data_IF_692458411695
#
_entry.id   IF_692458411695
#
_cell.length_a   1.000
_cell.length_b   1.000
_cell.length_c   1.000
_cell.angle_alpha   90.00
_cell.angle_beta   90.00
_cell.angle_gamma   90.00
#
_symmetry.space_group_name_H-M   'P 1'
#
loop_
_entity.id
_entity.type
_entity.pdbx_description
1 polymer ?
#
# COMPACT_ATOMS: atom_id res chain seq x y z
N UNK A 1 18.00 3.66 29.63
CA UNK A 1 18.76 3.85 28.29
C UNK A 1 17.49 5.66 28.21
N UNK A 2 18.03 6.72 27.89
CA UNK A 2 17.33 7.75 27.45
C UNK A 2 17.72 7.97 26.12
N UNK A 3 16.46 7.90 25.06
CA UNK A 3 16.68 8.50 24.24
C UNK A 3 15.53 10.02 23.59
N UNK A 4 15.97 10.59 23.40
CA UNK A 4 15.42 12.04 23.17
C UNK A 4 13.91 11.60 22.76
N UNK A 5 13.45 11.13 21.73
CA UNK A 5 12.32 10.98 21.43
C UNK A 5 11.70 9.24 21.55
N UNK A 6 10.96 8.52 20.47
CA UNK A 6 10.76 6.90 20.31
C UNK A 6 11.77 6.60 19.78
N UNK A 7 12.28 4.90 20.66
CA UNK A 7 13.21 4.27 19.62
C UNK A 7 12.93 4.04 18.66
N UNK A 8 14.11 4.18 17.77
CA UNK A 8 14.28 4.22 16.33
C UNK A 8 13.63 5.22 15.68
N UNK A 9 13.16 6.51 16.14
CA UNK A 9 12.97 7.75 15.66
C UNK A 9 14.19 8.32 14.71
N UNK A 10 14.86 8.06 14.46
CA UNK A 10 16.00 8.52 13.23
C UNK A 10 16.18 7.99 12.40
N UNK A 11 17.13 8.15 11.28
CA UNK A 11 17.52 7.46 10.37
C UNK A 11 17.00 5.56 10.02
N UNK A 12 17.34 5.45 10.77
CA UNK A 12 17.35 3.86 11.54
C UNK A 12 16.04 3.58 10.99
N UNK A 13 14.58 4.06 11.27
CA UNK A 13 13.36 3.53 11.14
C UNK A 13 13.20 4.05 9.77
N UNK A 14 13.58 4.80 9.20
CA UNK A 14 13.10 4.98 7.33
C UNK A 14 14.21 3.56 6.64
N UNK A 15 15.23 3.30 7.37
CA UNK A 15 16.40 2.12 6.39
C UNK A 15 15.78 0.89 6.80
N UNK A 16 15.06 0.63 8.35
CA UNK A 16 14.51 -0.26 8.37
C UNK A 16 12.95 -0.72 7.28
N UNK A 17 12.31 0.70 7.42
CA UNK A 17 11.57 -0.32 6.14
C UNK A 17 11.86 0.21 4.99
N UNK A 18 13.10 0.70 4.55
CA UNK A 18 13.08 0.56 3.16
C UNK A 18 13.70 -1.28 2.33
N UNK A 19 14.84 -1.35 3.76
CA UNK A 19 15.29 -2.61 3.56
C UNK A 19 14.35 -3.92 4.06
N UNK A 20 13.10 -3.85 4.79
CA UNK A 20 11.99 -4.68 5.01
C UNK A 20 11.39 -4.72 3.90
N UNK A 21 11.09 -3.51 3.26
CA UNK A 21 10.14 -3.77 1.97
C UNK A 21 11.21 -4.54 0.85
N UNK A 22 12.37 -3.86 0.46
CA UNK A 22 12.77 -4.56 -0.77
C UNK A 22 12.96 -6.38 -0.29
N UNK A 23 13.32 -6.72 1.30
CA UNK A 23 13.31 -8.42 1.10
C UNK A 23 12.02 -8.79 1.27
N UNK A 24 10.92 -8.18 1.52
CA UNK A 24 9.40 -8.11 1.62
C UNK A 24 9.32 -8.77 0.27
N UNK A 25 9.57 -7.84 -1.04
CA UNK A 25 9.45 -7.93 -2.50
C UNK A 25 10.18 -9.47 -2.44
N UNK A 26 11.46 -9.41 -2.62
CA UNK A 26 12.27 -10.49 -2.94
C UNK A 26 11.22 -12.15 -2.25
N UNK A 27 11.01 -12.23 -1.04
CA UNK A 27 10.46 -13.15 -0.56
C UNK A 27 8.71 -13.38 -0.98
N UNK A 28 8.38 -12.49 -1.33
CA UNK A 28 6.83 -12.48 -2.28
C UNK A 28 7.20 -12.98 -3.73
N UNK A 29 7.99 -12.76 -4.44
CA UNK A 29 8.71 -12.64 -5.41
C UNK A 29 9.05 -14.53 -5.57
N UNK A 30 9.81 -14.95 -4.58
CA UNK A 30 10.08 -16.05 -4.01
C UNK A 30 9.03 -16.97 -3.80
N UNK A 31 8.44 -16.83 -3.51
CA UNK A 31 6.91 -17.57 -3.20
C UNK A 31 6.35 -17.94 -3.95
N UNK A 32 6.36 -16.93 -5.08
CA UNK A 32 5.04 -16.85 -6.26
C UNK A 32 5.81 -17.77 -6.96
N UNK A 33 7.07 -17.82 -7.51
CA UNK A 33 8.62 -18.44 -8.24
C UNK A 33 7.85 -20.33 -8.02
N UNK A 34 7.91 -20.55 -6.24
CA UNK A 34 8.16 -21.54 -5.82
C UNK A 34 6.84 -22.38 -5.88
N UNK A 35 6.12 -21.61 -6.30
CA UNK A 35 4.28 -22.37 -6.21
C UNK A 35 3.64 -21.90 -7.74
N UNK A 36 4.69 -21.90 -8.51
CA UNK A 36 4.36 -21.90 -10.16
C UNK A 36 3.21 -20.68 -10.45
N UNK A 37 3.36 -19.75 -9.49
CA UNK A 37 1.94 -18.51 -9.79
C UNK A 37 2.29 -17.27 -9.87
N UNK A 38 3.30 -17.38 -11.09
CA UNK A 38 4.14 -15.65 -11.94
C UNK A 38 2.74 -15.98 -12.73
N UNK A 39 2.62 -16.40 -13.95
CA UNK A 39 1.48 -16.58 -14.85
C UNK A 39 0.31 -16.37 -14.56
N UNK A 40 -0.14 -16.54 -13.29
CA UNK A 40 -1.46 -16.61 -12.66
C UNK A 40 -1.51 -15.30 -11.66
N UNK A 41 -0.52 -14.76 -11.68
CA UNK A 41 -0.90 -13.20 -11.21
C UNK A 41 0.07 -12.55 -11.60
N UNK A 42 0.20 -12.52 -13.29
CA UNK A 42 0.90 -11.57 -14.03
C UNK A 42 2.52 -10.72 -12.97
N UNK A 43 3.04 -11.49 -12.51
CA UNK A 43 4.21 -10.91 -12.05
C UNK A 43 5.29 -10.21 -12.95
N UNK A 44 5.39 -9.17 -12.83
CA UNK A 44 6.53 -8.20 -13.50
C UNK A 44 7.53 -7.58 -12.93
N UNK A 45 9.03 -8.11 -13.44
CA UNK A 45 10.24 -7.79 -12.69
C UNK A 45 10.86 -6.73 -13.29
N UNK A 46 10.96 -5.54 -12.54
CA UNK A 46 11.41 -4.32 -13.25
C UNK A 46 12.19 -3.35 -12.43
N UNK A 47 12.10 -2.35 -12.80
CA UNK A 47 12.64 -1.18 -12.22
C UNK A 47 11.39 -0.29 -11.55
N UNK A 48 11.05 0.40 -10.71
CA UNK A 48 10.60 1.55 -10.21
C UNK A 48 11.55 2.72 -10.28
N UNK A 49 10.31 4.12 -10.85
CA UNK A 49 11.05 5.41 -10.61
C UNK A 49 10.30 6.08 -9.49
N UNK A 50 11.36 6.62 -8.71
CA UNK A 50 10.30 7.78 -8.06
C UNK A 50 10.83 9.22 -8.57
N UNK A 51 10.22 9.74 -9.38
CA UNK A 51 10.17 10.75 -9.87
C UNK A 51 9.70 12.35 -9.19
N UNK A 52 10.40 12.66 -8.92
CA UNK A 52 10.46 14.10 -8.28
C UNK A 52 9.90 15.54 -9.10
N UNK A 53 8.39 15.73 -8.84
CA UNK A 53 7.69 16.80 -9.54
C UNK A 53 8.43 18.72 -9.50
N UNK A 54 8.92 18.69 -8.33
CA UNK A 54 9.20 19.83 -7.69
C UNK A 54 10.89 19.84 -7.60
N UNK A 55 11.59 21.44 -7.19
CA UNK A 55 13.01 21.43 -6.83
C UNK A 55 13.09 20.83 -5.41
N UNK A 56 12.22 21.42 -4.90
CA UNK A 56 12.17 20.79 -3.14
C UNK A 56 11.61 19.64 -2.88
N UNK A 57 10.82 18.76 -3.59
CA UNK A 57 10.51 17.59 -3.32
C UNK A 57 11.36 16.19 -3.80
N UNK A 58 12.57 17.33 -4.68
CA UNK A 58 14.03 16.63 -5.27
C UNK A 58 15.42 16.97 -4.47
N UNK A 59 15.09 17.71 -3.67
CA UNK A 59 16.15 17.91 -2.86
C UNK A 59 15.66 16.99 -1.10
N UNK A 60 14.48 17.01 -1.04
CA UNK A 60 14.40 15.82 0.23
C UNK A 60 14.46 14.30 -0.39
N UNK A 61 14.21 14.23 -1.58
CA UNK A 61 14.57 12.64 -2.06
C UNK A 61 16.24 11.97 -2.07
N UNK A 62 17.20 13.53 -2.36
CA UNK A 62 18.32 13.58 -2.43
C UNK A 62 18.90 13.52 -1.32
N UNK A 63 18.18 14.14 -0.01
CA UNK A 63 18.25 14.13 1.35
C UNK A 63 18.39 12.53 2.20
N UNK A 64 17.32 12.19 1.86
CA UNK A 64 16.80 10.47 1.96
C UNK A 64 17.85 9.49 2.04
N UNK A 65 18.17 9.66 0.39
CA UNK A 65 18.82 9.13 -0.69
C UNK A 65 20.47 8.42 -0.33
N UNK A 66 20.61 10.13 0.60
CA UNK A 66 22.04 10.29 1.16
C UNK A 66 22.04 9.80 2.49
N UNK A 67 21.33 10.27 3.40
CA UNK A 67 20.98 9.99 4.52
C UNK A 67 21.27 7.84 4.53
N UNK A 68 20.16 7.00 4.25
CA UNK A 68 20.27 5.75 3.38
C UNK A 68 21.90 5.45 3.51
N UNK A 69 22.00 5.50 2.71
CA UNK A 69 23.94 5.60 2.06
C UNK A 69 24.67 5.83 3.28
N UNK A 70 24.58 6.85 4.23
CA UNK A 70 25.35 7.40 5.08
C UNK A 70 25.83 6.35 6.52
N UNK A 71 24.44 5.98 6.55
CA UNK A 71 23.51 5.19 7.31
C UNK A 71 23.76 3.50 7.19
N UNK A 72 24.67 3.15 5.76
CA UNK A 72 24.71 1.86 5.71
C UNK A 72 24.02 1.28 4.89
N UNK A 73 22.88 1.72 4.49
CA UNK A 73 22.32 1.13 3.14
C UNK A 73 22.82 0.74 1.93
N UNK A 74 22.30 -0.79 1.42
CA UNK A 74 23.09 -0.76 0.15
C UNK A 74 22.01 0.19 -1.12
N UNK A 75 22.97 0.94 -1.74
CA UNK A 75 22.49 1.42 -3.01
C UNK A 75 23.29 0.95 -4.34
N UNK A 76 23.96 -0.30 -4.12
CA UNK A 76 23.96 -0.47 -5.58
C UNK A 76 23.88 -1.20 -6.12
N UNK A 77 22.35 -1.03 -6.51
CA UNK A 77 21.40 -1.32 -7.59
C UNK A 77 20.36 0.21 -7.34
N UNK A 78 21.02 1.21 -6.90
CA UNK A 78 20.00 2.32 -6.81
C UNK A 78 20.52 3.39 -7.82
N UNK A 79 20.04 3.66 -8.78
CA UNK A 79 20.66 4.97 -9.78
C UNK A 79 19.76 6.68 -9.82
N UNK A 80 20.55 6.90 -8.82
CA UNK A 80 20.31 9.07 -9.15
C UNK A 80 20.05 9.45 -10.82
N UNK A 81 19.02 9.60 -11.32
CA UNK A 81 19.10 10.22 -12.39
C UNK A 81 19.05 11.78 -12.46
N UNK A 82 19.99 12.57 -13.20
CA UNK A 82 19.70 13.92 -13.44
C UNK A 82 18.34 14.23 -14.17
N UNK A 83 17.63 15.59 -14.11
CA UNK A 83 16.70 15.98 -14.86
C UNK A 83 16.81 15.38 -16.09
N UNK A 84 17.96 15.63 -16.84
CA UNK A 84 17.72 15.29 -18.71
C UNK A 84 17.44 14.02 -18.86
N UNK A 85 18.40 12.77 -17.85
CA UNK A 85 18.42 11.45 -17.87
C UNK A 85 17.15 11.38 -17.63
N UNK A 86 16.41 11.56 -16.49
CA UNK A 86 15.11 11.22 -15.89
C UNK A 86 14.29 11.62 -17.39
N UNK A 87 14.30 12.50 -18.03
CA UNK A 87 13.23 12.81 -18.52
C UNK A 87 12.89 12.28 -19.92
N UNK A 88 14.22 11.82 -20.08
CA UNK A 88 14.86 10.82 -21.60
C UNK A 88 14.20 9.54 -21.49
N UNK A 89 14.88 8.91 -20.54
CA UNK A 89 14.79 7.38 -20.19
C UNK A 89 13.41 7.04 -19.74
N UNK A 90 12.66 7.91 -18.47
CA UNK A 90 11.46 7.71 -18.29
C UNK A 90 10.18 8.32 -18.98
N UNK A 91 10.45 8.67 -20.20
CA UNK A 91 9.49 9.35 -21.24
C UNK A 91 8.92 10.49 -19.92
N UNK A 92 9.10 11.39 -19.53
CA UNK A 92 8.33 11.81 -18.51
C UNK A 92 8.81 13.47 -18.90
N UNK A 93 7.96 14.69 -18.38
CA UNK A 93 7.99 15.81 -18.75
C UNK A 93 8.53 17.01 -17.21
N UNK A 94 8.91 17.80 -17.46
CA UNK A 94 8.78 18.93 -16.34
C UNK A 94 9.48 18.17 -14.61
N UNK A 95 10.31 17.08 -14.38
CA UNK A 95 10.59 16.93 -13.04
C UNK A 95 11.70 17.11 -12.68
N UNK A 96 12.60 17.37 -11.55
CA UNK A 96 13.81 17.52 -11.11
C UNK A 96 14.88 16.40 -11.04
N UNK A 97 14.35 15.39 -11.14
CA UNK A 97 15.46 14.43 -11.07
C UNK A 97 14.68 13.25 -10.89
N UNK A 98 15.41 12.23 -10.73
CA UNK A 98 14.78 10.66 -10.68
C UNK A 98 15.40 9.96 -9.70
N UNK A 99 14.92 9.32 -8.43
CA UNK A 99 15.33 7.87 -8.08
C UNK A 99 15.21 6.25 -8.53
N UNK A 100 15.88 5.67 -9.25
CA UNK A 100 15.16 4.42 -9.89
C UNK A 100 15.77 2.98 -8.77
N UNK A 101 14.91 1.86 -8.40
CA UNK A 101 15.43 1.06 -8.08
C UNK A 101 14.72 -0.70 -8.03
N UNK A 102 15.38 -1.49 -7.74
CA UNK A 102 14.63 -2.28 -8.61
C UNK A 102 13.19 -3.16 -7.88
N UNK A 103 12.37 -3.44 -8.67
CA UNK A 103 10.92 -3.27 -8.02
C UNK A 103 9.93 -4.86 -9.02
N UNK A 104 8.56 -4.89 -8.58
CA UNK A 104 8.19 -5.76 -9.29
C UNK A 104 6.32 -5.38 -9.09
N UNK A 105 5.46 -5.68 -10.23
CA UNK A 105 4.15 -5.41 -9.98
C UNK A 105 3.84 -6.57 -10.08
N UNK A 106 2.25 -6.78 -9.40
CA UNK A 106 1.66 -8.33 -9.87
C UNK A 106 0.03 -7.72 -9.48
N UNK A 107 -0.88 -8.77 -10.04
CA UNK A 107 -2.47 -8.14 -9.77
C UNK A 107 -2.59 -8.98 -8.08
N UNK A 108 -2.65 -8.27 -7.46
CA UNK A 108 -2.74 -8.24 -5.78
C UNK A 108 -3.99 -9.25 -5.71
N UNK A 109 -5.25 -9.51 -6.03
CA UNK A 109 -6.73 -9.64 -5.93
C UNK A 109 -6.54 -11.55 -6.88
N UNK A 110 -5.69 -11.72 -7.16
CA UNK A 110 -5.04 -13.00 -8.03
C UNK A 110 -4.19 -13.68 -7.03
N UNK A 111 -3.12 -12.92 -6.94
CA UNK A 111 -2.39 -13.53 -5.91
C UNK A 111 -2.60 -14.13 -4.55
N UNK A 112 -4.50 -12.98 -3.75
CA UNK A 112 -4.90 -13.53 -2.62
C UNK A 112 -6.02 -14.62 -2.74
N UNK A 113 -6.42 -14.77 -3.99
CA UNK A 113 -7.23 -16.08 -4.24
C UNK A 113 -5.97 -17.25 -4.47
N UNK A 114 -5.22 -17.29 -4.93
CA UNK A 114 -4.06 -18.45 -5.11
C UNK A 114 -3.63 -18.89 -3.59
N UNK A 115 -3.59 -17.39 -2.59
CA UNK A 115 -3.41 -18.06 -1.36
C UNK A 115 -4.11 -18.66 -0.77
N UNK A 116 -5.74 -17.97 -0.81
CA UNK A 116 -6.75 -18.43 -0.23
C UNK A 116 -7.39 -20.43 -0.87
N UNK A 117 -6.60 -20.48 -1.97
CA UNK A 117 -6.94 -21.42 -2.48
C UNK A 117 -6.42 -22.47 -2.39
N UNK A 118 -4.82 -22.35 -2.16
CA UNK A 118 -3.90 -22.91 -0.87
C UNK A 118 -4.53 -23.69 0.50
N UNK A 119 -4.80 -22.15 1.12
CA UNK A 119 -5.41 -22.29 2.47
C UNK A 119 -6.34 -23.48 2.46
N UNK A 120 -7.59 -23.39 1.44
CA UNK A 120 -8.81 -24.49 1.51
C UNK A 120 -8.23 -25.69 1.12
N UNK A 121 -7.04 -25.63 0.49
CA UNK A 121 -6.91 -27.74 0.45
C UNK A 121 -6.14 -27.56 1.30
N UNK A 122 -5.71 -27.18 2.28
CA UNK A 122 -4.93 -27.47 3.62
C UNK A 122 -6.41 -27.62 4.73
N UNK A 123 -7.41 -26.97 4.59
CA UNK A 123 -8.64 -27.49 5.21
C UNK A 123 -9.21 -26.35 5.91
N UNK A 124 -8.72 -25.15 5.52
CA UNK A 124 -9.50 -23.97 5.41
C UNK A 124 -11.20 -23.98 5.20
N UNK A 125 -11.55 -23.23 6.35
CA UNK A 125 -13.00 -23.11 6.18
C UNK A 125 -13.88 -21.63 5.42
N UNK A 126 -13.79 -21.50 4.68
CA UNK A 126 -14.25 -20.10 4.21
C UNK A 126 -15.72 -19.98 4.01
N UNK A 127 -16.00 -19.06 4.96
CA UNK A 127 -17.50 -18.32 4.86
C UNK A 127 -17.17 -17.13 4.24
N UNK A 128 -17.98 -16.55 2.76
CA UNK A 128 -18.24 -15.53 2.50
C UNK A 128 -19.82 -15.08 2.73
N UNK A 129 -20.05 -13.64 2.53
CA UNK A 129 -21.32 -13.06 2.82
C UNK A 129 -21.47 -13.23 4.10
N UNK A 130 -20.71 -13.36 5.03
CA UNK A 130 -20.82 -13.61 6.95
C UNK A 130 -20.26 -12.79 7.68
N UNK A 131 -20.64 -11.48 7.53
CA UNK A 131 -20.37 -9.95 8.41
C UNK A 131 -20.15 -10.27 10.01
N UNK A 132 -19.23 -10.34 10.58
CA UNK A 132 -19.00 -10.64 11.83
C UNK A 132 -19.82 -9.71 12.91
N UNK A 133 -20.83 -9.60 13.78
CA UNK A 133 -21.33 -8.06 13.86
C UNK A 133 -21.27 -7.67 15.57
N UNK A 134 -20.75 -8.84 16.17
CA UNK A 134 -19.73 -8.62 17.32
C UNK A 134 -18.89 -9.75 18.02
N UNK A 135 -18.00 -9.75 18.74
CA UNK A 135 -17.11 -10.41 19.32
C UNK A 135 -17.53 -9.97 21.11
N UNK A 136 -17.57 -11.34 21.62
CA UNK A 136 -17.78 -11.41 23.24
C UNK A 136 -16.85 -12.93 23.88
N UNK A 137 -17.09 -12.70 25.27
CA UNK A 137 -17.14 -13.87 25.62
C UNK A 137 -17.84 -13.93 26.82
N UNK A 138 -18.22 -14.60 27.93
CA UNK A 138 -18.72 -15.44 29.18
C UNK A 138 -17.16 -15.02 29.96
N UNK A 139 -17.32 -14.51 31.22
CA UNK A 139 -16.27 -14.27 31.93
C UNK A 139 -14.94 -15.36 31.85
N UNK A 140 -14.79 -16.32 31.61
CA UNK A 140 -13.72 -18.00 31.47
C UNK A 140 -14.69 -18.47 30.74
N UNK A 141 -13.67 -18.14 29.37
CA UNK A 141 -14.89 -18.80 28.08
C UNK A 141 -13.94 -18.83 26.62
N UNK A 142 -13.89 -19.24 25.76
CA UNK A 142 -14.03 -19.14 24.48
C UNK A 142 -14.58 -18.13 23.74
N UNK A 143 -14.14 -17.17 22.89
CA UNK A 143 -14.47 -15.69 22.32
C UNK A 143 -16.13 -16.18 21.68
N UNK A 144 -16.99 -15.81 21.84
CA UNK A 144 -18.48 -16.07 20.64
C UNK A 144 -18.25 -14.78 19.40
N UNK A 145 -18.55 -15.05 18.52
CA UNK A 145 -17.77 -14.57 17.05
C UNK A 145 -19.55 -14.61 16.75
N UNK A 146 -20.27 -13.51 16.72
CA UNK A 146 -21.73 -13.88 16.23
C UNK A 146 -22.01 -12.77 14.74
N UNK A 147 -22.40 -13.42 14.42
CA UNK A 147 -23.25 -13.25 12.94
C UNK A 147 -24.36 -13.26 12.01
N UNK A 148 -25.43 -12.79 10.88
CA UNK A 148 -26.36 -12.83 11.09
C UNK A 148 -26.98 -14.38 10.97
N UNK A 149 -25.74 -15.12 10.51
CA UNK A 149 -26.29 -16.39 10.21
C UNK A 149 -25.83 -17.65 11.71
N UNK A 150 -25.85 -16.72 12.57
CA UNK A 150 -25.03 -17.95 14.20
C UNK A 150 -23.99 -16.85 14.29
N UNK A 151 -23.32 -17.98 15.19
CA UNK A 151 -22.07 -18.10 15.83
C UNK A 151 -21.41 -19.14 16.12
N UNK A 152 -19.89 -18.95 16.43
CA UNK A 152 -18.95 -19.50 16.08
C UNK A 152 -18.14 -19.07 17.38
N UNK A 153 -17.97 -20.22 18.15
CA UNK A 153 -16.77 -20.39 19.46
C UNK A 153 -15.20 -20.30 19.10
N UNK A 154 -14.57 -19.30 19.31
CA UNK A 154 -12.97 -19.56 18.98
C UNK A 154 -12.27 -19.25 20.32
N UNK A 155 -10.96 -19.81 20.53
CA UNK A 155 -9.88 -19.40 21.98
C UNK A 155 -9.33 -18.67 21.02
N UNK A 156 -8.90 -18.06 19.78
CA UNK A 156 -8.03 -16.58 19.38
C UNK A 156 -8.84 -16.68 18.67
N UNK A 157 -9.16 -15.16 17.78
CA UNK A 157 -9.78 -14.38 17.41
C UNK A 157 -8.99 -13.22 16.15
N UNK A 158 -8.86 -12.96 14.73
CA UNK A 158 -7.85 -12.38 14.41
C UNK A 158 -8.89 -11.64 13.83
N UNK A 159 -8.23 -10.25 14.15
CA UNK A 159 -8.75 -9.44 12.93
C UNK A 159 -7.86 -8.41 12.14
N UNK A 160 -8.65 -9.38 10.56
CA UNK A 160 -7.87 -8.77 9.25
C UNK A 160 -8.58 -7.30 8.55
N UNK A 161 -9.32 -6.74 9.05
CA UNK A 161 -10.58 -6.30 8.56
C UNK A 161 -9.60 -5.00 8.46
N UNK A 162 -8.36 -4.72 8.47
CA UNK A 162 -8.06 -3.54 8.02
C UNK A 162 -8.65 -1.98 8.61
N UNK A 163 -9.17 -0.80 8.08
CA UNK A 163 -9.75 0.47 8.03
C UNK A 163 -11.01 -0.10 9.06
N UNK A 164 -11.82 -1.05 9.08
CA UNK A 164 -13.08 -1.27 9.19
C UNK A 164 -12.81 -1.76 10.73
N UNK A 165 -11.71 -1.73 11.18
CA UNK A 165 -11.23 -2.63 12.39
C UNK A 165 -11.79 -2.27 13.68
N UNK A 166 -12.21 -0.87 13.47
CA UNK A 166 -13.14 0.01 14.35
C UNK A 166 -14.29 -0.46 14.85
N UNK A 167 -14.92 -1.05 13.87
CA UNK A 167 -16.25 -1.53 14.30
C UNK A 167 -16.62 -2.17 15.02
N UNK A 168 -15.55 -3.18 14.78
CA UNK A 168 -15.62 -4.78 16.18
C UNK A 168 -14.46 -4.12 17.28
N UNK A 169 -13.91 -3.22 17.17
CA UNK A 169 -12.87 -3.15 17.97
C UNK A 169 -12.80 -1.68 18.15
N UNK A 170 -13.78 -1.08 19.26
CA UNK A 170 -13.98 0.47 19.60
C UNK A 170 -12.90 1.01 19.90
N UNK A 171 -12.03 0.47 20.54
CA UNK A 171 -10.93 1.03 21.31
C UNK A 171 -9.88 1.36 20.14
N UNK A 172 -10.02 0.78 18.72
CA UNK A 172 -9.24 1.51 17.73
C UNK A 172 -9.31 2.68 17.15
N UNK A 173 -10.95 3.21 17.37
CA UNK A 173 -11.19 4.58 17.02
C UNK A 173 -10.45 5.67 17.21
N UNK A 174 -10.42 6.65 16.44
CA UNK A 174 -9.10 7.42 16.23
C UNK A 174 -7.98 7.30 16.14
N UNK A 175 -7.02 5.27 16.32
CA UNK A 175 -6.03 5.03 15.94
C UNK A 175 -5.77 3.89 14.75
N UNK A 176 -6.30 3.80 14.04
CA UNK A 176 -7.01 3.43 12.38
C UNK A 176 -8.12 3.80 12.10
N UNK A 177 -7.51 5.06 11.33
CA UNK A 177 -8.91 5.89 10.75
C UNK A 177 -8.98 5.12 9.23
N UNK A 178 -10.19 4.74 8.75
CA UNK A 178 -10.50 4.54 7.34
C UNK A 178 -10.06 5.61 6.60
N UNK A 179 -9.51 5.57 5.58
CA UNK A 179 -9.02 6.46 4.30
C UNK A 179 -9.47 5.56 2.82
N UNK A 180 -10.71 6.89 2.13
CA UNK A 180 -10.97 6.39 1.04
C UNK A 180 -9.61 6.59 -0.17
N UNK A 181 -8.98 5.29 -0.75
CA UNK A 181 -7.81 6.02 -1.68
C UNK A 181 -8.96 5.79 -3.23
N UNK A 182 -8.27 5.78 -3.94
CA UNK A 182 -9.23 5.84 -5.75
C UNK A 182 -7.72 5.06 -6.88
N UNK A 183 -8.40 4.55 -7.60
CA UNK A 183 -7.47 3.95 -8.46
C UNK A 183 -8.24 3.79 -9.94
N UNK A 184 -7.84 4.26 -10.75
CA UNK A 184 -8.51 4.12 -11.91
C UNK A 184 -7.36 3.51 -12.95
N UNK A 185 -8.03 2.79 -13.94
CA UNK A 185 -7.07 1.99 -15.13
C UNK A 185 -7.92 3.23 -16.67
N UNK A 186 -6.56 3.53 -16.97
CA UNK A 186 -6.40 4.03 -18.39
C UNK A 186 -6.03 3.36 -19.13
N UNK A 187 -7.06 3.64 -20.59
CA UNK A 187 -6.59 3.20 -22.00
C UNK A 187 -5.50 3.79 -22.03
N UNK A 188 -4.08 3.01 -22.31
CA UNK A 188 -3.06 4.04 -23.17
C UNK A 188 -3.28 4.18 -24.06
N UNK A 189 -2.57 5.43 -25.15
CA UNK A 189 -2.54 5.69 -25.88
C UNK A 189 -1.61 4.97 -27.47
N UNK A 190 -1.93 5.02 -28.31
CA UNK A 190 -0.93 3.98 -29.22
C UNK A 190 0.69 4.06 -29.02
N UNK A 191 1.13 4.91 -28.60
CA UNK A 191 2.44 5.18 -28.39
C UNK A 191 2.66 4.73 -27.33
N UNK A 192 2.41 4.29 -26.32
CA UNK A 192 2.02 3.74 -25.01
C UNK A 192 1.49 2.53 -25.13
N UNK A 193 0.91 1.65 -26.36
CA UNK A 193 0.87 0.45 -26.47
C UNK A 193 1.50 0.08 -27.67
N UNK A 194 2.49 0.53 -28.43
CA UNK A 194 3.32 -0.42 -29.00
C UNK A 194 4.99 0.00 -28.10
N UNK A 195 5.03 0.92 -27.57
CA UNK A 195 6.30 0.97 -26.99
C UNK A 195 5.82 1.08 -25.33
N UNK A 196 5.30 -0.06 -24.70
CA UNK A 196 4.79 0.15 -22.96
C UNK A 196 5.95 0.79 -22.07
N UNK A 197 5.49 1.33 -21.44
CA UNK A 197 6.26 1.34 -19.97
C UNK A 197 6.99 0.38 -18.93
N UNK A 198 8.34 0.50 -19.01
CA UNK A 198 8.91 -0.87 -18.56
C UNK A 198 9.43 -0.70 -17.14
N UNK A 199 9.13 0.27 -16.77
CA UNK A 199 9.46 1.23 -15.18
C UNK A 199 7.58 1.38 -14.29
N UNK A 200 7.69 0.68 -13.31
CA UNK A 200 6.53 1.34 -12.14
C UNK A 200 6.96 3.27 -11.65
N UNK A 201 5.75 3.68 -11.82
CA UNK A 201 6.07 5.43 -11.04
C UNK A 201 6.04 5.11 -9.75
N UNK A 202 6.43 5.80 -8.96
CA UNK A 202 5.72 7.22 -7.71
C UNK A 202 6.24 8.68 -8.30
N UNK A 203 5.55 9.14 -8.40
CA UNK A 203 5.38 10.99 -9.24
C UNK A 203 5.10 11.73 -7.24
N UNK A 204 6.35 12.51 -7.25
CA UNK A 204 6.49 13.00 -5.83
C UNK A 204 6.13 14.12 -5.65
N UNK A 205 5.18 14.77 -5.73
CA UNK A 205 5.17 16.09 -5.12
C UNK A 205 5.15 16.61 -3.90
N UNK A 206 5.78 17.55 -2.93
CA UNK A 206 5.60 17.79 -1.90
C UNK A 206 5.86 16.76 -0.67
N UNK A 207 4.77 16.44 -0.45
CA UNK A 207 4.24 15.79 0.86
C UNK A 207 3.38 14.40 0.54
N UNK A 208 2.75 14.23 -1.00
CA UNK A 208 2.23 13.06 -1.35
C UNK A 208 2.61 12.73 -2.65
N UNK A 209 2.05 11.89 -3.06
CA UNK A 209 2.86 10.94 -4.12
C UNK A 209 1.62 10.39 -4.84
N UNK A 210 1.60 10.25 -6.37
CA UNK A 210 0.79 9.36 -7.17
C UNK A 210 1.74 7.80 -7.69
N UNK A 211 0.91 6.97 -7.78
CA UNK A 211 1.69 6.00 -8.35
C UNK A 211 1.19 4.99 -9.47
N UNK A 212 2.02 4.69 -10.39
CA UNK A 212 1.60 4.48 -11.75
C UNK A 212 2.38 2.92 -12.21
N UNK A 213 1.47 2.04 -12.52
CA UNK A 213 1.92 0.85 -13.35
C UNK A 213 1.32 0.83 -14.77
N UNK A 214 1.84 0.08 -15.65
CA UNK A 214 1.74 -0.06 -17.12
C UNK A 214 1.34 -1.74 -16.92
N UNK A 215 0.20 -2.59 -16.97
CA UNK A 215 0.15 -3.85 -16.92
C UNK A 215 0.38 -4.29 -18.12
N UNK A 216 1.01 -5.29 -18.20
CA UNK A 216 1.33 -6.55 -19.22
C UNK A 216 -0.38 -6.77 -19.31
N UNK A 217 -0.68 -7.77 -21.36
CA UNK A 217 -1.44 -8.07 -21.51
C UNK A 217 -1.61 -7.41 -22.66
N UNK A 218 -3.32 -7.69 -23.04
CA UNK A 218 -4.02 -7.05 -24.75
C UNK A 218 -3.97 -5.82 -24.62
N UNK A 219 -4.69 -5.11 -23.67
CA UNK A 219 -5.45 -3.88 -22.82
C UNK A 219 -4.53 -2.96 -22.70
N UNK A 220 -3.15 -3.12 -21.79
CA UNK A 220 -2.22 -2.95 -21.22
C UNK A 220 -2.38 -1.21 -20.77
N UNK A 221 -3.68 -1.74 -19.59
CA UNK A 221 -4.38 -0.29 -18.73
C UNK A 221 -3.16 0.09 -17.84
N UNK A 222 -2.83 1.76 -18.41
CA UNK A 222 -2.03 2.46 -16.93
C UNK A 222 -2.60 2.38 -15.82
N UNK A 223 -2.71 1.56 -14.89
CA UNK A 223 -3.20 1.76 -13.22
C UNK A 223 -2.36 2.87 -12.38
N UNK A 224 -3.08 3.42 -12.40
CA UNK A 224 -3.07 5.46 -11.64
C UNK A 224 -3.37 5.27 -10.45
N UNK A 225 -2.79 5.47 -9.30
CA UNK A 225 -3.76 5.54 -8.42
C UNK A 225 -2.66 7.28 -7.39
N UNK A 226 -3.49 7.04 -6.07
CA UNK A 226 -3.14 8.55 -5.50
C UNK A 226 -4.16 9.54 -5.94
N UNK A 227 -3.65 10.81 -6.05
CA UNK A 227 -4.47 11.66 -6.22
C UNK A 227 -5.26 12.25 -4.94
N UNK A 228 -4.17 12.18 -4.05
CA UNK A 228 -5.24 12.42 -2.17
C UNK A 228 -5.13 13.87 -2.46
N UNK A 229 -4.65 14.99 -3.10
CA UNK A 229 -4.33 15.89 -3.24
C UNK A 229 -5.27 17.02 -3.88
N UNK A 230 -6.42 15.94 -4.83
CA UNK A 230 -7.36 16.24 -5.44
C UNK A 230 -8.83 16.00 -4.41
N UNK A 231 -8.80 15.12 -3.59
CA UNK A 231 -9.77 15.14 -2.65
C UNK A 231 -10.54 16.33 -2.03
N UNK A 232 -11.05 16.66 -1.98
CA UNK A 232 -12.40 17.80 -1.21
C UNK A 232 -11.41 17.38 0.09
N UNK A 233 -11.52 18.33 1.04
CA UNK A 233 -10.49 19.07 2.44
C UNK A 233 -11.56 18.16 3.74
N UNK A 234 -11.07 17.73 5.01
CA UNK A 234 -11.69 16.84 5.55
C UNK A 234 -12.62 15.68 5.35
N UNK A 235 -13.89 15.99 6.49
CA UNK A 235 -14.35 14.27 6.25
C UNK A 235 -14.49 14.39 4.69
N UNK A 236 -15.12 14.93 3.73
CA UNK A 236 -15.82 15.02 2.23
C UNK A 236 -13.87 14.07 1.68
N UNK A 237 -12.76 14.50 2.23
CA UNK A 237 -11.40 14.10 1.24
C UNK A 237 -11.69 12.27 1.87
N UNK A 238 -12.68 11.81 2.46
CA UNK A 238 -12.72 10.09 2.52
C UNK A 238 -12.18 9.98 3.83
N UNK A 239 -11.96 10.77 4.77
CA UNK A 239 -11.59 10.52 6.25
C UNK A 239 -12.54 10.10 7.00
N UNK A 240 -12.62 8.73 7.75
CA UNK A 240 -13.68 8.19 8.09
C UNK A 240 -14.55 7.42 7.48
N UNK A 241 -14.48 7.68 6.06
CA UNK A 241 -15.52 7.23 4.58
C UNK A 241 -15.65 5.55 4.81
N UNK A 242 -16.11 4.61 4.70
CA UNK A 242 -16.61 3.58 4.90
C UNK A 242 -17.03 3.26 3.60
N UNK A 243 -17.46 3.87 3.12
CA UNK A 243 -18.60 3.21 1.80
C UNK A 243 -17.37 3.65 0.54
N UNK A 244 -17.10 2.36 0.15
CA UNK A 244 -15.70 2.38 -1.05
C UNK A 244 -17.08 1.90 -2.48
N UNK A 245 -18.85 2.38 -2.51
CA UNK A 245 -19.21 1.99 -3.40
C UNK A 245 -18.97 3.08 -4.52
N UNK A 246 -18.12 4.07 -3.80
CA UNK A 246 -18.73 5.81 -4.94
C UNK A 246 -17.11 5.94 -5.39
N UNK A 247 -16.92 6.58 -5.76
CA UNK A 247 -15.73 7.33 -6.41
C UNK A 247 -16.10 8.86 -6.37
N UNK A 248 -14.68 9.78 -5.98
CA UNK A 248 -14.65 11.19 -5.98
C UNK A 248 -14.54 11.73 -7.46
N UNK A 249 -15.53 12.74 -8.32
CA UNK A 249 -15.40 12.74 -8.65
C UNK A 249 -14.02 13.63 -8.75
N UNK A 250 -13.95 14.50 -8.08
CA UNK A 250 -12.57 15.57 -8.60
C UNK A 250 -11.39 14.51 -8.38
N UNK A 251 -10.73 13.61 -7.83
CA UNK A 251 -9.78 12.88 -8.09
C UNK A 251 -9.89 11.94 -9.48
N UNK A 252 -10.84 11.41 -9.58
CA UNK A 252 -11.09 11.13 -10.79
C UNK A 252 -10.51 11.74 -11.99
N UNK A 253 -11.20 12.91 -11.78
CA UNK A 253 -11.29 13.83 -13.07
C UNK A 253 -9.41 14.58 -13.19
N UNK A 254 -8.64 14.43 -11.91
CA UNK A 254 -6.99 14.70 -11.71
C UNK A 254 -6.89 13.61 -11.90
N UNK A 255 -6.90 11.88 -11.98
CA UNK A 255 -6.15 10.89 -12.44
C UNK A 255 -6.42 10.85 -14.09
N UNK A 256 -7.21 11.66 -14.63
CA UNK A 256 -7.88 11.52 -15.98
C UNK A 256 -6.85 12.57 -16.81
N UNK A 257 -6.31 13.35 -15.95
CA UNK A 257 -5.75 14.84 -16.96
C UNK A 257 -4.17 14.42 -16.45
N UNK A 258 -3.41 13.59 -15.15
CA UNK A 258 -2.69 13.60 -14.88
C UNK A 258 -1.39 12.93 -15.85
N UNK A 259 -1.85 12.49 -16.49
CA UNK A 259 -0.86 11.56 -17.90
C UNK A 259 -0.15 12.64 -18.55
N UNK A 260 -1.34 13.39 -19.22
CA UNK A 260 -1.01 14.23 -20.06
C UNK A 260 0.23 15.33 -19.85
N UNK A 261 0.01 15.75 -18.32
CA UNK A 261 0.95 16.95 -18.04
C UNK A 261 2.56 16.10 -17.69
N UNK A 262 2.34 14.80 -16.81
CA UNK A 262 3.47 13.83 -16.67
C UNK A 262 4.16 13.34 -18.37
N UNK A 263 3.65 12.59 -18.59
CA UNK A 263 4.36 11.97 -19.91
C UNK A 263 4.23 12.91 -21.37
N UNK A 264 5.54 12.28 -21.51
CA UNK A 264 5.82 12.67 -23.26
C UNK A 264 5.11 12.11 -24.20
N UNK A 265 4.46 12.80 -25.06
CA UNK A 265 3.93 12.77 -26.69
C UNK A 265 2.12 12.08 -25.74
N UNK A 266 2.10 12.54 -24.91
CA UNK A 266 0.65 11.78 -24.39
C UNK A 266 -0.55 12.78 -25.10
N UNK A 267 -0.50 13.77 -25.13
CA UNK A 267 -1.52 14.78 -26.14
C UNK A 267 -1.77 14.66 -27.36
N UNK A 268 -0.51 14.50 -28.57
CA UNK A 268 -0.28 13.99 -29.92
C UNK A 268 -0.73 12.88 -30.24
N UNK A 269 -0.93 11.88 -28.67
CA UNK A 269 -2.05 10.34 -29.33
C UNK A 269 -3.31 10.86 -29.15
N UNK A 270 -3.95 11.60 -28.68
CA UNK A 270 -5.69 12.34 -28.33
C UNK A 270 -6.07 12.72 -29.58
N UNK A 271 -5.75 13.69 -30.07
CA UNK A 271 -5.61 14.20 -31.27
C UNK A 271 -5.32 13.78 -32.68
N UNK A 272 -5.14 12.08 -32.66
CA UNK A 272 -4.44 11.72 -33.99
C UNK A 272 -5.38 10.63 -34.53
N UNK A 273 -6.23 10.06 -33.19
CA UNK A 273 -7.24 8.83 -33.90
C UNK A 273 -8.83 9.35 -33.38
N UNK A 274 -9.72 9.15 -34.46
CA UNK A 274 -11.42 9.59 -33.61
C UNK A 274 -12.09 8.23 -33.42
N UNK A 275 -10.98 7.45 -32.45
CA UNK A 275 -11.52 6.52 -31.80
C UNK A 275 -11.74 7.09 -29.99
N UNK A 276 -13.02 7.09 -29.68
CA UNK A 276 -13.10 7.92 -28.35
C UNK A 276 -12.99 7.06 -26.96
N UNK A 277 -11.87 6.21 -27.08
CA UNK A 277 -10.95 5.40 -25.64
C UNK A 277 -10.40 5.82 -25.83
N UNK A 278 -8.85 6.16 -26.30
CA UNK A 278 -7.69 6.50 -25.96
C UNK A 278 -7.60 7.36 -25.07
N UNK A 279 -6.88 7.51 -24.12
CA UNK A 279 -6.29 8.15 -22.90
C UNK A 279 -7.77 8.47 -22.03
N UNK A 280 -8.61 7.41 -22.04
CA UNK A 280 -10.01 7.58 -21.16
C UNK A 280 -9.61 6.41 -20.39
N UNK A 281 -10.46 6.50 -19.24
CA UNK A 281 -10.76 6.08 -18.01
C UNK A 281 -11.71 4.63 -18.21
N UNK A 282 -11.26 3.96 -18.51
CA UNK A 282 -11.97 2.47 -18.81
C UNK A 282 -12.44 1.91 -17.61
N UNK A 283 -11.80 2.16 -16.44
CA UNK A 283 -12.15 1.46 -14.88
C UNK A 283 -12.30 2.53 -13.48
N UNK A 284 -12.91 2.75 -13.06
CA UNK A 284 -12.62 3.86 -12.03
C UNK A 284 -12.97 2.65 -10.75
N UNK A 285 -12.03 2.58 -9.68
CA UNK A 285 -12.89 1.99 -8.04
C UNK A 285 -12.09 2.62 -6.88
N UNK A 286 -12.56 2.55 -5.78
CA UNK A 286 -11.89 2.91 -4.64
C UNK A 286 -12.33 1.77 -3.75
N UNK A 287 -10.87 2.28 -2.41
CA UNK A 287 -11.33 1.20 -1.21
C UNK A 287 -10.65 1.32 -0.15
N UNK A 288 -11.28 1.34 0.90
CA UNK A 288 -10.96 1.20 2.46
C UNK A 288 -9.48 1.08 3.42
N UNK A 289 -8.42 1.90 3.19
CA UNK A 289 -7.57 1.81 3.68
C UNK A 289 -7.22 2.26 5.30
N UNK A 290 -6.84 1.28 5.80
CA UNK A 290 -6.58 1.52 7.80
C UNK A 290 -5.05 2.58 7.48
N UNK A 291 -5.53 3.75 7.81
CA UNK A 291 -4.30 4.96 8.40
C UNK A 291 -4.18 4.76 9.78
N UNK A 292 -2.97 4.59 10.00
CA UNK A 292 -2.04 4.64 11.37
C UNK A 292 -1.03 6.04 11.66
N UNK A 293 -0.97 6.52 12.93
CA UNK A 293 -0.85 7.66 13.42
C UNK A 293 1.03 7.44 12.66
N UNK A 294 1.82 6.80 12.35
CA UNK A 294 3.27 6.46 11.93
C UNK A 294 3.48 5.60 10.76
N UNK A 295 1.80 5.49 10.22
CA UNK A 295 2.19 4.81 9.63
C UNK A 295 2.62 3.59 8.61
N UNK A 296 2.40 2.91 9.87
CA UNK A 296 2.77 1.32 10.01
C UNK A 296 1.85 0.31 10.25
N UNK A 297 1.88 -1.05 9.88
CA UNK A 297 0.98 -1.94 10.34
C UNK A 297 0.95 -2.19 11.61
N UNK A 298 -0.45 -2.94 12.23
CA UNK A 298 -0.51 -3.00 13.59
C UNK A 298 -0.63 -4.78 13.71
N UNK A 299 0.61 -5.51 13.99
CA UNK A 299 0.61 -7.00 14.24
C UNK A 299 0.59 -7.61 15.61
N UNK A 300 -0.19 -8.31 16.30
CA UNK A 300 -0.02 -8.78 17.81
C UNK A 300 -1.35 -8.98 18.75
N UNK A 301 -1.17 -9.62 19.29
CA UNK A 301 -2.23 -9.59 20.25
C UNK A 301 -2.39 -8.31 20.60
N UNK A 302 -4.03 -8.00 21.19
CA UNK A 302 -4.57 -6.64 21.61
C UNK A 302 -4.34 -6.73 23.52
N UNK A 303 -3.88 -5.66 23.96
CA UNK A 303 -3.41 -5.51 25.09
C UNK A 303 -4.54 -5.64 26.06
N UNK A 304 -5.69 -4.98 25.40
CA UNK A 304 -6.94 -5.41 26.72
C UNK A 304 -8.01 -6.62 25.99
N UNK A 305 -7.51 -7.32 25.52
CA UNK A 305 -8.42 -8.32 24.81
C UNK A 305 -7.24 -9.64 24.48
N UNK A 306 -7.17 -10.30 25.48
CA UNK A 306 -6.21 -11.89 25.73
C UNK A 306 -6.96 -12.59 24.89
N UNK A 307 -6.40 -13.05 23.67
CA UNK A 307 -6.61 -14.36 22.72
C UNK A 307 -7.52 -13.06 21.34
N UNK A 308 -7.51 -11.97 21.36
CA UNK A 308 -7.92 -11.01 20.25
C UNK A 308 -6.33 -10.64 20.11
N UNK A 309 -6.35 -10.92 18.62
CA UNK A 309 -5.25 -10.38 17.58
C UNK A 309 -5.61 -9.32 16.72
N UNK A 310 -4.49 -8.64 16.05
CA UNK A 310 -5.04 -7.51 14.94
C UNK A 310 -3.97 -7.69 13.98
N UNK A 311 -4.24 -7.42 12.94
CA UNK A 311 -3.51 -7.50 11.39
C UNK A 311 -3.96 -6.80 10.61
N UNK A 312 -3.19 -4.93 10.88
CA UNK A 312 -4.03 -4.22 10.35
C UNK A 312 -3.62 -2.67 10.33
N UNK A 313 -3.66 -1.90 9.51
CA UNK A 313 -3.30 -0.27 9.92
C UNK A 313 -1.95 -0.54 9.10
N UNK A 314 -2.22 -0.88 8.07
CA UNK A 314 -1.29 -1.33 6.73
C UNK A 314 -0.88 0.50 5.64
N UNK A 315 -1.75 1.40 5.91
CA UNK A 315 -1.89 2.81 5.55
C UNK A 315 -0.90 2.81 3.82
N UNK A 316 -1.97 2.36 2.97
CA UNK A 316 -1.83 1.96 1.70
C UNK A 316 -0.89 1.37 0.82
N UNK A 317 0.41 1.03 2.09
CA UNK A 317 1.62 0.00 1.42
C UNK A 317 1.39 -1.46 1.51
N UNK A 318 0.08 -1.72 1.93
CA UNK A 318 -0.52 -3.40 2.01
C UNK A 318 0.16 -4.62 1.79
N UNK A 319 0.71 -3.90 0.14
CA UNK A 319 1.06 -5.41 -0.71
C UNK A 319 2.86 -5.09 -0.75
N UNK A 320 3.29 -3.88 -0.38
CA UNK A 320 5.08 -4.07 -0.12
C UNK A 320 5.23 -4.67 1.45
N UNK A 321 4.67 -4.61 2.55
CA UNK A 321 4.53 -4.84 3.77
C UNK A 321 3.61 -6.56 3.90
N UNK A 322 3.09 -6.79 3.78
CA UNK A 322 2.01 -7.85 4.09
C UNK A 322 2.33 -9.28 4.40
N UNK A 323 3.20 -9.58 3.44
CA UNK A 323 3.96 -10.72 3.29
C UNK A 323 4.67 -11.45 3.93
N UNK A 324 5.79 -10.65 4.23
CA UNK A 324 6.98 -11.06 5.47
C UNK A 324 6.15 -10.77 6.81
N UNK A 325 5.85 -9.40 6.91
CA UNK A 325 5.28 -9.20 8.07
C UNK A 325 3.91 -10.18 8.60
N UNK A 326 3.03 -11.13 8.02
CA UNK A 326 1.91 -11.83 8.63
C UNK A 326 2.55 -12.94 8.87
N UNK A 327 4.09 -13.38 7.76
CA UNK A 327 4.70 -14.37 7.96
C UNK A 327 5.35 -14.16 9.25
N UNK A 328 5.63 -13.67 9.97
CA UNK A 328 6.41 -13.29 11.32
C UNK A 328 5.36 -13.19 12.32
N UNK A 329 4.25 -13.01 11.69
CA UNK A 329 3.51 -12.35 12.81
C UNK A 329 2.58 -13.71 12.89
N UNK A 330 2.41 -14.89 12.33
CA UNK A 330 2.20 -16.50 11.71
C UNK A 330 3.17 -17.22 13.10
N UNK A 331 4.68 -16.80 12.54
CA UNK A 331 5.89 -17.81 13.65
C UNK A 331 5.11 -17.41 14.96
N UNK A 332 5.16 -16.21 15.16
CA UNK A 332 4.90 -15.36 16.61
C UNK A 332 3.61 -16.38 17.42
N UNK A 333 2.40 -16.15 16.80
CA UNK A 333 1.55 -16.51 16.79
C UNK A 333 1.30 -18.14 17.19
N UNK A 334 1.95 -18.86 16.66
CA UNK A 334 2.46 -20.10 16.53
C UNK A 334 3.68 -20.92 17.65
N UNK A 335 4.41 -19.46 18.07
CA UNK A 335 5.38 -19.82 19.23
C UNK A 335 6.93 -20.10 18.51
N UNK A 336 6.59 -19.72 17.42
CA UNK A 336 8.13 -20.10 16.78
C UNK A 336 9.00 -19.39 16.73
N UNK A 337 10.26 -19.00 16.34
CA UNK A 337 11.15 -17.92 16.31
C UNK A 337 10.80 -17.07 15.08
N UNK A 338 10.54 -15.53 15.08
CA UNK A 338 10.17 -14.72 14.52
C UNK A 338 11.52 -14.37 13.50
N UNK A 339 11.08 -14.23 11.98
CA UNK A 339 11.91 -13.41 11.14
C UNK A 339 12.45 -12.04 12.20
N UNK A 340 14.04 -11.99 12.22
CA UNK A 340 14.20 -10.67 12.68
C UNK A 340 14.25 -9.42 11.77
N UNK A 341 13.95 -9.70 10.57
CA UNK A 341 14.22 -8.48 9.45
C UNK A 341 12.80 -8.10 9.49
N UNK A 342 12.19 -8.62 10.36
CA UNK A 342 10.80 -7.70 10.50
C UNK A 342 10.54 -6.92 11.46
N UNK A 343 10.39 -5.46 11.13
CA UNK A 343 10.45 -4.47 12.26
C UNK A 343 10.02 -4.71 13.49
N UNK A 344 10.86 -4.61 14.53
CA UNK A 344 9.65 -4.96 16.35
C UNK A 344 8.53 -4.10 16.32
N UNK A 345 8.92 -2.43 16.26
CA UNK A 345 7.49 -1.81 16.08
C UNK A 345 6.33 -2.16 15.21
N UNK A 346 6.38 -2.99 14.96
CA UNK A 346 5.04 -3.58 13.99
C UNK A 346 4.16 -4.41 15.16
N UNK A 347 5.21 -5.20 16.21
CA UNK A 347 4.37 -5.81 17.16
C UNK A 347 4.31 -5.54 18.49
N UNK A 348 4.94 -3.91 18.82
CA UNK A 348 4.28 -3.36 19.77
C UNK A 348 3.15 -2.49 20.15
N UNK A 349 1.86 -3.13 19.97
CA UNK A 349 0.37 -3.04 19.45
C UNK A 349 0.23 -1.66 21.26
N UNK A 350 0.58 -1.84 22.62
CA UNK A 350 0.42 -1.04 23.77
C UNK A 350 1.44 -0.09 23.49
N UNK A 351 2.44 0.38 22.77
CA UNK A 351 2.98 1.48 22.79
C UNK A 351 2.13 2.57 21.89
N UNK A 352 1.95 1.97 20.49
CA UNK A 352 1.47 2.61 19.28
C UNK A 352 -0.35 2.98 19.43
N UNK A 353 -0.64 1.75 20.50
CA UNK A 353 -2.49 2.43 20.21
C UNK A 353 -2.42 3.45 21.50
N UNK A 354 -1.56 3.82 22.44
CA UNK A 354 -2.28 4.74 23.17
C UNK A 354 -3.01 6.20 22.85
N UNK A 355 -1.92 6.85 22.11
CA UNK A 355 -2.53 7.80 21.66
C UNK A 355 -3.42 7.94 20.70
N UNK A 356 -4.36 8.45 20.02
CA UNK A 356 -5.22 8.80 19.18
C UNK A 356 -4.50 9.43 17.73
N UNK A 357 -5.00 9.51 16.36
CA UNK A 357 -4.24 10.18 15.48
C UNK A 357 -4.58 11.37 16.21
N UNK A 358 -3.81 12.83 15.58
CA UNK A 358 -4.35 13.99 15.41
C UNK A 358 -4.68 14.26 13.96
N UNK A 359 -6.05 14.18 14.02
CA UNK A 359 -6.25 14.96 12.32
C UNK A 359 -5.96 15.90 11.97
N UNK A 360 -5.47 17.45 12.79
CA UNK A 360 -5.11 18.28 12.41
C UNK A 360 -3.96 18.63 12.08
N UNK A 361 -2.88 17.15 12.31
CA UNK A 361 -1.69 16.87 11.68
C UNK A 361 -1.60 16.28 10.84
N UNK A 362 -2.71 15.19 10.28
CA UNK A 362 -2.55 14.99 9.37
C UNK A 362 -3.78 15.61 7.82
N UNK A 363 -4.07 16.66 7.88
CA UNK A 363 -4.18 17.64 6.95
C UNK A 363 -3.34 18.59 6.25
N UNK A 364 -2.09 18.22 6.75
CA UNK A 364 -0.38 18.70 6.85
C UNK A 364 0.45 17.72 5.80
N UNK A 365 -0.49 16.51 6.18
CA UNK A 365 1.10 15.33 5.39
C UNK A 365 -0.12 14.62 4.10
N UNK A 366 -1.49 14.64 4.50
CA UNK A 366 -1.80 14.26 2.76
C UNK A 366 -1.73 15.65 1.74
#
# INVERSE_FOLDING_TARGET
>A
MLEARNAASGATGRNAQCEFEAVNYQETAKFIQENNLAAEVDLVQYRSADVYLTPESWKIGLASYNGFKESGGDVSDINVLSKAEAEESLRVKGCSGAITFPAASLWPYKLAIAVLRKGLNLGLCLHTNTPVTSVSHDISGPWKVSTPRGFVMANKVIHATNGYASYLLPELDGRIIPLKGHVSAITPPLAYMDQPLTTSFAFISNDDYDYVIQRPGPEKYLIWGGGEVAHPKGLSGGFGDCDDRHIVSEVESYILNAPVEIFRDWEESRASFGTSSEGAVAFSWSGIMGLSKDLLPFLGELPSKPGQYLAGGYHGHGMARIFLSCKAFCEKFLGEPTDLRVPTTYFDLASRLKDPIDLEIMDNVA
#
